data_IF_202495360864
#
_entry.id   IF_202495360864
#
_cell.length_a   1.000
_cell.length_b   1.000
_cell.length_c   1.000
_cell.angle_alpha   90.00
_cell.angle_beta   90.00
_cell.angle_gamma   90.00
#
_symmetry.space_group_name_H-M   'P 1'
#
loop_
_entity.id
_entity.type
_entity.pdbx_description
1 polymer ?
#
# COMPACT_ATOMS: atom_id res chain seq x y z
N UNK A 1 -15.86 -8.45 -8.70
CA UNK A 1 -14.18 -9.50 -9.04
C UNK A 1 -13.13 -8.96 -7.41
N UNK A 2 -12.40 -9.91 -7.33
CA UNK A 2 -11.26 -9.35 -6.31
C UNK A 2 -10.58 -8.71 -6.44
N UNK A 3 -10.00 -7.50 -5.36
CA UNK A 3 -8.96 -6.42 -5.57
C UNK A 3 -7.86 -6.53 -6.51
N UNK A 4 -7.32 -8.15 -5.88
CA UNK A 4 -5.84 -8.67 -5.96
C UNK A 4 -5.99 -8.87 -7.40
N UNK A 5 -7.16 -9.32 -8.06
CA UNK A 5 -7.19 -10.05 -9.40
C UNK A 5 -7.15 -8.75 -10.52
N UNK A 6 -7.99 -7.43 -9.98
CA UNK A 6 -8.27 -6.26 -10.57
C UNK A 6 -6.98 -5.50 -11.07
N UNK A 7 -5.89 -5.50 -9.70
CA UNK A 7 -4.76 -4.49 -9.60
C UNK A 7 -3.46 -6.11 -10.69
N UNK A 8 -3.68 -7.15 -10.50
CA UNK A 8 -2.96 -7.88 -11.59
C UNK A 8 -3.04 -7.90 -12.85
N UNK A 9 -4.32 -7.93 -12.87
CA UNK A 9 -5.07 -7.18 -14.46
C UNK A 9 -4.50 -5.63 -15.15
N UNK A 10 -4.43 -4.84 -14.44
CA UNK A 10 -3.45 -3.44 -14.74
C UNK A 10 -2.28 -3.72 -15.07
N UNK A 11 -1.67 -4.33 -13.96
CA UNK A 11 -0.48 -4.26 -13.77
C UNK A 11 0.11 -5.92 -13.67
N UNK A 12 0.58 -6.48 -14.87
CA UNK A 12 0.66 -8.42 -15.26
C UNK A 12 2.22 -8.20 -14.20
N UNK A 13 3.02 -7.03 -14.46
CA UNK A 13 4.26 -7.10 -13.88
C UNK A 13 4.54 -7.49 -12.63
N UNK A 14 3.47 -7.08 -12.19
CA UNK A 14 3.59 -7.23 -10.42
C UNK A 14 3.07 -9.20 -10.46
N UNK A 15 3.73 -9.78 -9.06
CA UNK A 15 3.34 -10.69 -8.47
C UNK A 15 2.13 -10.58 -7.66
N UNK A 16 1.25 -11.76 -7.27
CA UNK A 16 0.28 -12.01 -6.48
C UNK A 16 0.59 -11.23 -5.13
N UNK A 17 1.71 -11.86 -4.80
CA UNK A 17 2.60 -11.58 -3.52
C UNK A 17 2.80 -10.37 -3.45
N UNK A 18 3.09 -9.60 -4.78
CA UNK A 18 3.48 -8.05 -4.32
C UNK A 18 2.38 -6.98 -4.19
N UNK A 19 1.30 -7.63 -5.15
CA UNK A 19 -0.05 -7.38 -5.31
C UNK A 19 -0.78 -7.29 -3.63
N UNK A 20 -0.72 -8.02 -2.46
CA UNK A 20 -1.09 -8.36 -1.66
C UNK A 20 -0.37 -7.38 -0.69
N UNK A 21 0.88 -7.36 -1.05
CA UNK A 21 2.12 -6.26 0.46
C UNK A 21 1.12 -5.16 -0.03
N UNK A 22 1.13 -4.67 -1.47
CA UNK A 22 0.62 -3.20 -1.76
C UNK A 22 -0.86 -2.99 -0.86
N UNK A 23 -1.74 -3.90 -1.26
CA UNK A 23 -2.81 -3.94 -0.91
C UNK A 23 -2.59 -3.49 0.76
N UNK A 24 -2.23 -4.65 1.51
CA UNK A 24 -1.63 -4.43 3.04
C UNK A 24 -1.55 -3.62 3.50
N UNK A 25 -0.72 -2.99 2.83
CA UNK A 25 0.49 -1.24 3.37
C UNK A 25 -1.26 -0.11 3.70
N UNK A 26 -2.04 -0.22 2.51
CA UNK A 26 -3.15 0.63 2.56
C UNK A 26 -4.25 -0.01 3.66
N UNK A 27 -4.43 -1.18 3.85
CA UNK A 27 -5.40 -1.56 4.07
C UNK A 27 -5.19 -1.54 6.20
N UNK A 28 -4.56 -2.57 6.40
CA UNK A 28 -4.20 -2.57 7.93
C UNK A 28 -3.79 -1.82 8.41
N UNK A 29 -2.84 -0.93 8.19
CA UNK A 29 -1.68 -0.02 8.78
C UNK A 29 -1.71 1.25 8.57
N UNK A 30 -2.17 1.69 7.60
CA UNK A 30 -2.48 3.54 7.05
C UNK A 30 -4.06 3.75 7.13
N UNK A 31 -4.97 2.94 6.74
CA UNK A 31 -6.43 2.90 7.38
C UNK A 31 -7.14 2.56 8.14
N UNK A 32 -6.72 1.46 9.15
CA UNK A 32 -6.76 1.23 10.33
C UNK A 32 -6.07 1.91 11.39
N UNK A 33 -4.62 1.89 11.36
CA UNK A 33 -4.03 2.06 12.14
C UNK A 33 -3.65 3.74 12.12
N UNK A 34 -3.72 4.41 11.20
CA UNK A 34 -3.35 5.85 11.07
C UNK A 34 -4.24 6.95 11.30
N UNK A 35 -5.20 6.11 10.70
CA UNK A 35 -6.89 7.03 10.46
C UNK A 35 -8.22 6.01 11.46
N UNK A 36 -7.91 5.25 11.99
CA UNK A 36 -8.44 4.69 12.97
C UNK A 36 -10.16 4.19 12.30
N UNK A 37 -10.23 3.93 10.93
CA UNK A 37 -11.19 4.09 9.90
C UNK A 37 -12.29 3.13 10.79
N UNK A 38 -13.47 3.42 10.79
CA UNK A 38 -14.57 2.23 10.56
C UNK A 38 -14.64 1.16 9.62
N UNK A 39 -15.10 0.41 9.74
CA UNK A 39 -15.02 -0.81 8.59
C UNK A 39 -16.29 0.15 7.44
N UNK A 40 -17.15 0.39 7.33
CA UNK A 40 -17.63 1.16 6.18
C UNK A 40 -17.01 2.57 5.45
N UNK A 41 -15.99 2.96 6.00
CA UNK A 41 -14.97 4.05 5.41
C UNK A 41 -13.82 3.34 5.07
N UNK A 42 -13.32 1.82 5.54
CA UNK A 42 -12.22 1.37 5.45
C UNK A 42 -12.50 0.68 3.85
N UNK A 43 -13.85 0.17 3.51
CA UNK A 43 -13.85 -0.61 2.27
C UNK A 43 -14.19 0.63 0.79
N UNK A 44 -14.83 1.59 1.35
CA UNK A 44 -14.57 2.86 0.78
C UNK A 44 -12.92 3.45 0.26
N UNK A 45 -12.11 3.54 1.21
CA UNK A 45 -10.97 3.99 1.55
C UNK A 45 -9.50 2.86 0.60
N UNK A 46 -9.94 1.27 0.80
CA UNK A 46 -10.03 0.64 -0.20
C UNK A 46 -10.24 0.75 -1.66
N UNK A 47 -10.95 0.92 -2.36
CA UNK A 47 -12.04 0.95 -3.63
C UNK A 47 -11.35 2.16 -3.95
N UNK A 48 -11.26 3.42 -3.18
CA UNK A 48 -10.29 4.51 -4.06
C UNK A 48 -8.73 4.30 -4.03
N UNK A 49 -8.48 3.52 -3.60
CA UNK A 49 -6.69 2.96 -3.46
C UNK A 49 -6.53 2.00 -4.58
N UNK A 50 -7.69 0.99 -4.45
CA UNK A 50 -7.52 0.16 -5.71
C UNK A 50 -7.75 0.83 -7.75
N UNK A 51 -8.54 1.81 -7.26
CA UNK A 51 -8.96 2.25 -8.57
C UNK A 51 -8.07 3.38 -8.63
N UNK A 52 -7.28 4.07 -7.47
CA UNK A 52 -5.50 4.79 -8.47
C UNK A 52 -5.08 3.78 -8.68
N UNK A 53 -4.35 3.06 -8.14
CA UNK A 53 -3.24 1.65 -8.60
C UNK A 53 -3.88 1.66 -9.86
N UNK A 54 -4.66 1.20 -9.94
CA UNK A 54 -5.19 0.56 -11.52
C UNK A 54 -5.48 1.94 -12.45
N UNK A 55 -5.42 3.08 -12.37
CA UNK A 55 -5.09 4.44 -13.33
C UNK A 55 -3.55 4.84 -13.45
N UNK A 56 -2.55 4.38 -12.73
CA UNK A 56 -1.22 4.80 -12.81
C UNK A 56 -0.51 3.85 -13.55
N UNK A 57 0.48 4.47 -14.58
CA UNK A 57 0.76 3.73 -15.19
C UNK A 57 1.76 2.85 -14.30
N UNK A 58 2.77 1.64 -14.96
CA UNK A 58 3.81 1.35 -14.41
C UNK A 58 4.75 2.17 -14.14
N UNK A 59 5.53 2.87 -14.98
CA UNK A 59 6.32 3.95 -14.41
C UNK A 59 6.43 5.04 -13.11
N UNK A 60 5.25 5.01 -13.46
CA UNK A 60 4.57 6.10 -12.42
C UNK A 60 4.22 5.07 -10.72
N UNK A 61 3.78 3.83 -11.69
CA UNK A 61 3.72 3.02 -10.13
C UNK A 61 4.59 2.27 -9.13
N UNK A 62 5.71 1.77 -10.51
CA UNK A 62 6.90 1.12 -10.04
C UNK A 62 7.62 1.55 -8.61
N UNK A 63 7.99 3.09 -7.97
CA UNK A 63 9.07 3.76 -7.21
C UNK A 63 7.60 3.56 -6.20
N UNK A 64 6.75 3.53 -6.46
CA UNK A 64 5.77 3.08 -5.06
C UNK A 64 6.01 2.20 -4.58
N UNK A 65 5.94 1.22 -5.67
CA UNK A 65 5.45 -0.39 -5.38
C UNK A 65 7.25 -0.87 -4.71
N UNK A 66 8.34 -0.64 -5.37
CA UNK A 66 9.88 -0.56 -4.71
C UNK A 66 10.04 -0.11 -3.22
N UNK A 67 9.37 1.02 -3.09
CA UNK A 67 9.23 1.61 -1.63
C UNK A 67 8.33 1.08 -0.83
N UNK A 68 7.47 0.09 -0.80
CA UNK A 68 6.65 -0.46 0.27
C UNK A 68 7.47 -1.48 0.20
N UNK A 69 7.39 -2.58 -0.75
CA UNK A 69 8.36 -3.56 -0.51
C UNK A 69 9.59 -3.39 0.39
N UNK A 70 10.53 -2.65 -0.29
CA UNK A 70 12.07 -2.82 -0.31
C UNK A 70 12.25 -1.38 1.46
N UNK A 71 11.36 -1.20 1.53
CA UNK A 71 11.49 0.23 2.61
C UNK A 71 10.83 0.41 3.60
N UNK A 72 9.18 0.36 3.47
CA UNK A 72 7.91 0.45 4.06
C UNK A 72 8.21 -1.34 5.10
N UNK A 73 8.36 -2.28 4.19
CA UNK A 73 8.28 -3.79 4.98
C UNK A 73 9.75 -4.09 5.44
N UNK A 74 10.49 -2.92 5.89
CA UNK A 74 11.80 -3.64 6.46
C UNK A 74 11.53 -3.46 7.99
N UNK A 75 10.57 -2.47 8.47
CA UNK A 75 9.76 -2.04 9.99
C UNK A 75 9.01 -3.21 10.56
N UNK A 76 8.67 -4.35 9.56
CA UNK A 76 7.55 -5.04 9.95
C UNK A 76 8.23 -6.63 9.62
N UNK A 77 7.75 -7.29 10.83
CA UNK A 77 8.29 -9.29 10.69
C UNK A 77 7.76 -9.60 9.48
N UNK A 78 7.96 -10.75 9.20
CA UNK A 78 7.26 -12.09 8.13
C UNK A 78 5.50 -11.77 8.40
N UNK A 79 5.17 -11.38 9.42
CA UNK A 79 4.00 -11.38 9.96
C UNK A 79 2.82 -10.51 9.34
N UNK A 80 3.79 -8.89 8.97
CA UNK A 80 3.45 -7.79 9.01
C UNK A 80 3.07 -6.98 10.44
N UNK A 81 3.49 -7.82 11.54
CA UNK A 81 3.31 -7.03 12.40
C UNK A 81 4.68 -5.99 13.12
N UNK A 82 4.51 -4.70 13.08
CA UNK A 82 5.66 -3.83 13.34
C UNK A 82 6.68 -4.13 14.24
N UNK A 83 7.85 -4.32 13.53
CA UNK A 83 9.13 -4.52 14.73
C UNK A 83 9.71 -3.41 15.10
N UNK A 84 9.62 -2.59 14.87
CA UNK A 84 10.48 -1.18 15.06
C UNK A 84 9.33 -0.36 16.39
N UNK A 85 9.41 0.05 17.75
CA UNK A 85 8.63 0.17 18.58
C UNK A 85 8.33 2.01 18.29
N UNK A 86 9.31 2.66 17.21
CA UNK A 86 8.76 4.31 17.35
C UNK A 86 7.78 4.35 16.02
N UNK A 87 6.62 4.63 16.79
CA UNK A 87 5.44 4.79 15.73
C UNK A 87 5.31 5.81 14.85
N UNK A 88 6.41 6.96 14.85
CA UNK A 88 6.81 8.40 14.48
C UNK A 88 8.12 7.84 13.06
N UNK A 89 8.69 6.81 13.19
CA UNK A 89 9.45 6.57 11.79
C UNK A 89 8.84 5.45 10.99
N UNK A 90 7.49 4.76 11.20
CA UNK A 90 6.24 3.88 10.66
C UNK A 90 5.52 5.10 10.09
N UNK A 91 5.32 6.32 11.04
CA UNK A 91 4.28 6.92 10.32
C UNK A 91 4.99 7.89 9.24
N UNK A 92 6.34 8.11 8.95
CA UNK A 92 7.33 8.65 8.27
C UNK A 92 7.48 7.89 7.26
N UNK A 93 7.45 6.67 7.40
CA UNK A 93 7.48 5.62 5.87
C UNK A 93 6.32 5.61 5.05
N UNK A 94 5.17 5.09 6.42
CA UNK A 94 3.84 5.40 4.98
C UNK A 94 3.89 7.08 4.62
N UNK A 95 3.98 8.24 5.54
CA UNK A 95 3.53 9.20 4.50
C UNK A 95 4.55 9.08 3.23
N UNK A 96 5.65 8.93 3.09
CA UNK A 96 6.27 8.99 2.37
C UNK A 96 6.05 8.02 0.52
N UNK A 97 5.87 6.94 1.64
CA UNK A 97 5.18 5.43 0.65
C UNK A 97 4.00 6.62 -0.30
N UNK A 98 3.35 6.86 0.21
CA UNK A 98 1.57 7.95 -0.42
C UNK A 98 2.09 8.93 -0.73
N UNK A 99 3.16 9.92 -0.97
CA UNK A 99 3.87 11.02 -1.04
C UNK A 99 4.47 10.45 -2.66
N UNK A 100 5.13 9.39 -2.97
CA UNK A 100 5.45 9.01 -4.25
C UNK A 100 4.63 8.64 -5.14
N UNK A 101 3.40 7.87 -4.20
CA UNK A 101 2.33 7.25 -5.27
C UNK A 101 1.57 8.62 -6.10
N UNK A 102 1.34 9.48 -5.59
CA UNK A 102 0.67 10.95 -5.55
C UNK A 102 1.40 11.48 -6.66
N UNK A 103 2.66 11.87 -6.31
CA UNK A 103 3.74 12.56 -7.18
C UNK A 103 4.54 11.93 -8.44
N UNK A 104 4.26 10.61 -8.61
CA UNK A 104 4.60 9.95 -9.90
C UNK A 104 3.40 10.19 -10.72
N UNK A 105 4.19 10.85 -11.39
CA UNK A 105 3.04 10.83 -12.71
C UNK A 105 3.12 10.04 -13.90
#
# INVERSE_FOLDING_TARGET
>A
MDRTQQIKDAHPWLSYEEVVKVILYHHHQGSMWIHNLQRDKLERSMEAFTKLLKSKSMKALKPFVEYVLGVYYRGVDKYGNQTEVNKESFENRWHKARTILLTSK
#
